data_IF_605119188706
#
_entry.id   IF_605119188706
#
_cell.length_a   1.000
_cell.length_b   1.000
_cell.length_c   1.000
_cell.angle_alpha   90.00
_cell.angle_beta   90.00
_cell.angle_gamma   90.00
#
_symmetry.space_group_name_H-M   'P 1'
#
loop_
_entity.id
_entity.type
_entity.pdbx_description
1 polymer ?
#
# COMPACT_ATOMS: atom_id res chain seq x y z
N UNK A 1 -0.42 10.54 32.46
CA UNK A 1 0.38 9.80 33.15
C UNK A 1 0.68 8.71 32.36
N UNK A 2 1.74 8.40 31.12
CA UNK A 2 1.37 6.78 30.80
C UNK A 2 2.00 5.86 31.81
N UNK A 3 1.25 4.69 31.80
CA UNK A 3 1.74 3.86 32.32
C UNK A 3 2.63 2.57 31.70
N UNK A 4 3.75 2.30 31.99
CA UNK A 4 4.90 1.11 31.45
C UNK A 4 4.61 0.62 31.68
N UNK A 5 4.14 -0.86 31.38
CA UNK A 5 4.50 -2.43 31.79
C UNK A 5 5.61 -2.69 31.33
N UNK A 6 6.93 -3.05 31.61
CA UNK A 6 7.74 -4.12 31.82
C UNK A 6 7.85 -5.37 32.20
N UNK A 7 7.73 -6.28 31.10
CA UNK A 7 8.28 -7.68 31.83
C UNK A 7 9.39 -7.86 31.28
N UNK A 8 10.28 -7.97 32.15
CA UNK A 8 11.75 -8.66 31.78
C UNK A 8 11.40 -9.60 31.67
N UNK A 9 11.52 -10.98 31.26
CA UNK A 9 12.11 -12.21 31.30
C UNK A 9 13.51 -12.30 30.88
N UNK A 10 14.37 -12.58 32.04
CA UNK A 10 15.61 -13.45 31.95
C UNK A 10 15.46 -14.85 31.63
N UNK A 11 16.18 -15.51 30.60
CA UNK A 11 16.50 -16.76 30.28
C UNK A 11 18.14 -16.84 30.74
N UNK A 12 18.48 -17.70 31.58
CA UNK A 12 19.35 -18.07 32.19
C UNK A 12 19.06 -19.32 31.30
N UNK A 13 20.32 -19.69 30.22
CA UNK A 13 20.55 -20.98 29.89
C UNK A 13 21.95 -21.31 30.13
N UNK A 14 22.31 -21.96 31.22
CA UNK A 14 23.65 -22.56 31.68
C UNK A 14 23.84 -23.87 30.77
N UNK A 15 24.93 -23.76 30.21
CA UNK A 15 26.06 -24.16 29.09
C UNK A 15 27.24 -24.28 29.36
N UNK A 16 27.80 -25.52 30.07
CA UNK A 16 29.21 -25.66 30.69
C UNK A 16 29.72 -26.09 28.83
N UNK A 17 30.72 -25.47 28.04
CA UNK A 17 31.19 -26.09 27.36
C UNK A 17 32.55 -24.99 26.87
N UNK A 18 33.30 -25.34 27.26
CA UNK A 18 34.70 -24.31 26.76
C UNK A 18 34.89 -23.90 24.94
N UNK A 19 34.17 -22.63 24.58
CA UNK A 19 34.18 -22.43 23.08
C UNK A 19 33.87 -20.51 23.15
N UNK A 20 34.71 -20.01 22.54
CA UNK A 20 34.45 -18.63 22.25
C UNK A 20 32.81 -17.94 22.74
N UNK A 21 32.62 -17.53 23.62
CA UNK A 21 31.65 -16.94 23.84
C UNK A 21 31.27 -15.63 22.77
N UNK A 22 30.53 -16.13 21.94
CA UNK A 22 29.80 -14.86 22.03
C UNK A 22 28.65 -14.60 22.38
N UNK A 23 28.82 -13.87 22.98
CA UNK A 23 27.31 -13.29 23.73
C UNK A 23 25.86 -13.11 22.47
N UNK A 24 25.46 -14.29 22.72
CA UNK A 24 23.90 -13.97 21.95
C UNK A 24 23.54 -12.10 22.50
N UNK A 25 22.59 -11.65 21.51
CA UNK A 25 22.16 -10.34 22.05
C UNK A 25 20.54 -11.00 22.03
N UNK A 26 20.25 -10.22 23.31
CA UNK A 26 18.71 -10.22 24.01
C UNK A 26 17.81 -9.27 23.78
N UNK A 27 16.98 -9.18 23.10
CA UNK A 27 15.74 -8.87 22.55
C UNK A 27 15.09 -8.39 23.94
N UNK A 28 14.74 -7.13 23.93
CA UNK A 28 13.66 -6.79 24.93
C UNK A 28 12.91 -6.10 24.65
N UNK A 29 11.56 -6.57 24.68
CA UNK A 29 10.54 -5.83 24.15
C UNK A 29 9.21 -5.53 25.29
N UNK A 30 8.86 -4.34 25.01
CA UNK A 30 8.23 -3.47 26.27
C UNK A 30 7.10 -2.95 24.90
N UNK A 31 5.82 -2.78 25.73
CA UNK A 31 4.54 -2.29 25.07
C UNK A 31 3.98 -0.75 25.69
N UNK A 32 4.25 0.29 24.85
CA UNK A 32 3.31 1.18 25.46
C UNK A 32 1.55 1.82 24.97
N UNK A 33 1.01 1.65 25.73
CA UNK A 33 -0.28 1.58 25.31
C UNK A 33 -0.74 3.25 26.27
N UNK A 34 -1.82 3.99 25.17
CA UNK A 34 -2.61 5.27 25.96
C UNK A 34 -3.43 5.06 27.36
N UNK A 35 -3.58 5.48 27.71
CA UNK A 35 -4.18 5.87 28.72
C UNK A 35 -5.56 5.27 28.80
N UNK A 36 -5.99 4.21 29.91
CA UNK A 36 -7.52 4.04 29.20
C UNK A 36 -8.75 4.72 30.36
N UNK A 37 -8.43 6.40 31.25
CA UNK A 37 -8.84 6.82 31.41
C UNK A 37 -9.69 7.37 31.10
N UNK A 38 -10.10 7.22 29.74
CA UNK A 38 -10.94 8.44 28.46
C UNK A 38 -11.15 7.30 27.25
N UNK A 39 -11.19 6.47 27.29
CA UNK A 39 -11.78 5.92 26.23
C UNK A 39 -13.43 5.70 25.88
N UNK A 40 -13.28 5.86 24.70
CA UNK A 40 -14.60 5.77 23.90
C UNK A 40 -15.05 4.00 23.93
N UNK A 41 -16.67 4.42 23.98
CA UNK A 41 -17.19 3.34 23.46
C UNK A 41 -17.47 3.28 22.32
N UNK A 42 -17.78 1.92 21.38
CA UNK A 42 -17.85 1.90 20.00
C UNK A 42 -18.35 3.06 19.24
N UNK A 43 -19.62 2.99 19.93
CA UNK A 43 -20.32 4.11 18.66
C UNK A 43 -19.74 5.39 19.19
N UNK A 44 -19.19 6.30 20.31
CA UNK A 44 -18.94 7.21 19.92
C UNK A 44 -17.53 7.43 19.03
N UNK A 45 -17.09 5.77 19.34
CA UNK A 45 -15.08 5.96 17.93
C UNK A 45 -16.04 5.66 16.76
N UNK A 46 -17.14 5.47 16.54
CA UNK A 46 -17.29 5.56 14.66
C UNK A 46 -18.24 7.22 14.72
N UNK A 47 -18.88 7.53 15.74
CA UNK A 47 -19.92 9.21 15.55
C UNK A 47 -18.47 9.72 15.44
N UNK A 48 -17.37 9.85 16.08
CA UNK A 48 -16.15 10.62 16.02
C UNK A 48 -15.56 10.38 15.05
N UNK A 49 -15.11 9.28 14.26
CA UNK A 49 -14.81 8.97 13.07
C UNK A 49 -15.49 9.83 11.79
N UNK A 50 -16.27 9.49 11.85
CA UNK A 50 -17.59 10.02 10.68
C UNK A 50 -17.13 11.79 10.92
N UNK A 51 -17.56 11.68 11.93
CA UNK A 51 -17.38 13.49 12.07
C UNK A 51 -16.09 14.20 11.86
N UNK A 52 -15.24 13.36 12.23
CA UNK A 52 -13.60 13.77 11.33
C UNK A 52 -13.50 13.95 9.99
N UNK A 53 -14.01 12.32 9.32
CA UNK A 53 -13.47 12.29 7.89
C UNK A 53 -14.76 12.94 6.90
N UNK A 54 -15.81 13.80 7.62
CA UNK A 54 -16.73 14.64 6.46
C UNK A 54 -15.88 16.46 6.76
N UNK A 55 -15.06 16.35 8.06
CA UNK A 55 -14.46 17.67 8.05
C UNK A 55 -13.09 17.68 7.29
N UNK A 56 -12.69 16.43 7.12
CA UNK A 56 -11.43 15.95 6.08
C UNK A 56 -11.64 16.36 4.70
N UNK A 57 -12.64 15.73 4.46
CA UNK A 57 -13.39 15.69 2.79
C UNK A 57 -13.42 17.10 2.78
N UNK A 58 -14.07 18.29 3.24
CA UNK A 58 -14.11 19.28 3.14
C UNK A 58 -12.78 20.16 3.21
N UNK A 59 -12.09 20.28 3.84
CA UNK A 59 -11.05 20.27 4.28
C UNK A 59 -10.10 20.23 2.64
N UNK A 60 -9.79 18.98 2.48
CA UNK A 60 -9.12 18.66 1.12
C UNK A 60 -9.79 19.21 0.24
N UNK A 61 -11.23 19.09 0.02
CA UNK A 61 -11.17 20.15 -1.23
C UNK A 61 -11.34 21.28 -1.17
N UNK A 62 -11.57 22.19 -0.24
CA UNK A 62 -11.21 23.67 -0.19
C UNK A 62 -9.64 23.67 -0.83
N UNK A 63 -8.86 22.35 -0.20
CA UNK A 63 -7.04 22.80 -0.59
C UNK A 63 -7.03 22.95 -1.44
N UNK A 64 -7.90 21.45 -2.27
CA UNK A 64 -6.70 20.51 -3.56
C UNK A 64 -7.93 20.97 -4.46
N UNK A 65 -9.18 21.10 -4.33
CA UNK A 65 -10.20 21.02 -5.00
C UNK A 65 -10.59 21.45 -7.09
N UNK A 66 -9.49 22.34 -6.73
CA UNK A 66 -9.48 23.40 -7.96
C UNK A 66 -7.90 22.83 -9.00
N UNK A 67 -7.24 21.96 -8.33
CA UNK A 67 -6.29 21.12 -8.97
C UNK A 67 -7.33 19.98 -9.87
N UNK A 68 -8.65 19.77 -9.39
CA UNK A 68 -9.05 18.95 -10.84
C UNK A 68 -9.55 19.53 -11.38
N UNK A 69 -10.45 20.88 -11.59
CA UNK A 69 -11.07 21.29 -12.42
C UNK A 69 -9.50 22.11 -13.75
N UNK A 70 -8.47 22.29 -12.92
CA UNK A 70 -7.30 22.65 -13.72
C UNK A 70 -6.93 21.14 -14.31
N UNK A 71 -7.23 20.03 -14.12
CA UNK A 71 -6.56 19.05 -15.16
C UNK A 71 -5.15 19.41 -14.24
N UNK A 72 -4.70 19.34 -12.68
CA UNK A 72 -3.44 19.83 -12.86
C UNK A 72 -3.15 19.20 -10.86
N UNK A 73 -2.13 18.15 -11.06
CA UNK A 73 -2.09 18.10 -9.83
C UNK A 73 -0.11 19.00 -9.89
N UNK A 74 0.00 19.74 -8.57
CA UNK A 74 1.23 20.64 -8.47
C UNK A 74 1.63 19.70 -6.69
N UNK A 75 3.11 19.65 -6.96
CA UNK A 75 3.67 19.36 -5.57
C UNK A 75 5.39 19.70 -5.62
N UNK A 76 5.45 20.71 -5.08
CA UNK A 76 6.86 21.46 -4.89
C UNK A 76 7.09 22.50 -6.27
N UNK A 77 8.07 21.92 -6.92
CA UNK A 77 8.40 22.00 -8.30
C UNK A 77 7.97 20.92 -9.27
N UNK A 78 7.10 19.81 -9.18
CA UNK A 78 6.64 19.20 -10.08
C UNK A 78 5.02 19.59 -10.85
N UNK A 79 4.86 19.36 -11.84
CA UNK A 79 3.68 19.74 -12.80
C UNK A 79 2.92 18.24 -13.09
N UNK A 80 1.97 17.43 -12.77
CA UNK A 80 1.19 16.37 -13.46
C UNK A 80 0.18 16.86 -13.86
N UNK A 81 0.23 17.10 -15.31
CA UNK A 81 -1.29 17.09 -15.99
C UNK A 81 -2.05 15.75 -15.55
N UNK A 82 -2.98 16.05 -16.19
CA UNK A 82 -3.96 14.66 -15.78
C UNK A 82 -5.65 14.82 -16.89
N UNK A 83 -5.71 13.47 -17.46
CA UNK A 83 -6.99 13.29 -17.88
C UNK A 83 -7.85 12.36 -17.61
N UNK A 84 -9.35 13.14 -17.28
CA UNK A 84 -10.12 11.86 -16.39
C UNK A 84 -11.34 11.90 -17.66
N UNK A 85 -11.79 10.69 -17.42
CA UNK A 85 -13.78 10.19 -18.20
C UNK A 85 -13.87 9.41 -17.10
N UNK A 86 -15.50 10.17 -16.98
CA UNK A 86 -16.48 9.53 -16.22
C UNK A 86 -17.13 8.81 -17.37
N UNK A 87 -17.23 7.24 -17.02
CA UNK A 87 -18.37 6.69 -17.75
C UNK A 87 -19.11 5.75 -17.31
N UNK A 88 -20.29 5.62 -17.73
CA UNK A 88 -21.76 5.18 -17.38
C UNK A 88 -22.54 5.87 -16.34
N UNK A 89 -22.89 4.89 -15.90
CA UNK A 89 -24.22 5.26 -14.69
C UNK A 89 -23.14 4.87 -13.48
N UNK A 90 -23.32 6.00 -11.72
CA UNK A 90 -22.81 5.79 -10.93
C UNK A 90 -22.78 4.52 -10.33
N UNK A 91 -22.01 3.37 -10.35
CA UNK A 91 -22.38 2.19 -9.49
C UNK A 91 -23.20 2.80 -7.50
N UNK A 92 -23.90 1.91 -6.90
CA UNK A 92 -24.23 2.41 -5.57
C UNK A 92 -23.06 2.53 -4.34
N UNK A 93 -22.16 1.73 -4.78
CA UNK A 93 -20.82 2.03 -3.59
C UNK A 93 -19.88 2.75 -4.28
N UNK A 94 -20.24 3.46 -5.29
CA UNK A 94 -19.14 4.51 -6.21
C UNK A 94 -18.73 3.71 -7.35
N UNK A 95 -17.94 4.90 -8.48
CA UNK A 95 -17.03 4.14 -9.59
C UNK A 95 -15.88 3.18 -9.00
N UNK A 96 -15.22 2.49 -9.79
CA UNK A 96 -14.09 1.85 -9.76
C UNK A 96 -13.44 3.22 -10.47
N UNK A 97 -12.13 3.07 -10.16
CA UNK A 97 -11.26 4.14 -10.45
C UNK A 97 -10.20 3.47 -11.29
N UNK A 98 -9.88 3.72 -12.87
CA UNK A 98 -8.38 3.08 -13.47
C UNK A 98 -7.45 4.04 -13.66
N UNK A 99 -6.07 4.09 -12.82
CA UNK A 99 -5.18 5.20 -13.36
C UNK A 99 -4.12 4.23 -14.02
N UNK A 100 -3.95 4.78 -15.34
CA UNK A 100 -3.24 4.44 -16.55
C UNK A 100 -1.89 5.06 -16.61
N UNK A 101 -0.84 4.79 -16.43
CA UNK A 101 0.18 5.10 -16.24
C UNK A 101 1.35 4.87 -17.92
N UNK A 102 1.57 5.89 -18.58
CA UNK A 102 2.19 6.09 -19.83
C UNK A 102 3.55 5.98 -19.79
N UNK A 103 3.89 5.20 -21.15
CA UNK A 103 5.00 5.05 -21.64
C UNK A 103 5.94 6.07 -22.06
N UNK A 104 7.08 6.07 -21.67
CA UNK A 104 8.14 6.95 -21.73
C UNK A 104 9.09 6.17 -23.22
N UNK A 105 9.05 6.79 -24.59
CA UNK A 105 9.99 6.14 -25.60
C UNK A 105 11.20 7.09 -25.65
N UNK A 106 11.46 7.98 -24.53
CA UNK A 106 12.46 9.27 -24.92
C UNK A 106 12.47 10.19 -23.90
N UNK A 107 12.93 10.97 -23.72
CA UNK A 107 13.83 11.87 -22.54
C UNK A 107 13.05 13.12 -23.29
N UNK A 108 12.52 13.49 -24.61
CA UNK A 108 11.98 14.43 -24.96
C UNK A 108 10.53 14.70 -24.89
N UNK A 109 10.14 16.06 -24.54
CA UNK A 109 8.67 16.56 -24.13
C UNK A 109 7.88 16.61 -25.01
N UNK A 110 7.88 16.17 -26.35
CA UNK A 110 7.09 15.88 -27.35
C UNK A 110 6.76 14.16 -27.44
N UNK A 111 7.61 13.60 -27.20
CA UNK A 111 7.73 12.09 -27.20
C UNK A 111 6.79 11.45 -26.00
N UNK A 112 6.85 12.26 -24.80
CA UNK A 112 6.51 12.28 -24.03
C UNK A 112 4.77 12.61 -23.95
N UNK A 113 4.50 13.20 -24.50
CA UNK A 113 2.96 13.73 -24.84
C UNK A 113 2.23 13.29 -25.68
N UNK A 114 2.91 12.60 -26.75
CA UNK A 114 2.41 11.62 -27.69
C UNK A 114 2.38 10.14 -27.15
N UNK A 115 3.13 10.03 -26.05
CA UNK A 115 2.39 8.89 -25.55
C UNK A 115 1.48 8.69 -23.87
N UNK A 116 1.47 10.21 -23.74
CA UNK A 116 -0.04 10.65 -23.01
C UNK A 116 -0.96 10.53 -24.01
N UNK A 117 -1.09 11.35 -24.60
CA UNK A 117 -1.96 11.03 -25.59
C UNK A 117 -2.61 9.55 -25.94
N UNK A 118 -1.27 9.22 -26.52
CA UNK A 118 -1.82 7.32 -26.84
C UNK A 118 -2.74 6.86 -25.36
N UNK A 119 -1.73 6.66 -24.20
CA UNK A 119 -2.50 6.11 -22.86
C UNK A 119 -3.94 6.92 -22.45
N UNK A 120 -4.21 7.93 -23.16
CA UNK A 120 -5.81 8.15 -22.55
C UNK A 120 -6.67 7.70 -23.48
N UNK A 121 -6.39 6.87 -24.77
CA UNK A 121 -7.43 6.30 -25.99
C UNK A 121 -6.75 4.72 -25.79
N UNK A 122 -6.20 3.80 -25.15
CA UNK A 122 -5.69 2.80 -24.78
C UNK A 122 -6.61 1.58 -25.16
N UNK A 123 -7.45 2.10 -23.70
CA UNK A 123 -8.39 1.07 -22.94
C UNK A 123 -10.00 1.59 -23.62
N UNK A 124 -10.08 2.23 -25.01
CA UNK A 124 -11.18 2.83 -24.93
C UNK A 124 -12.50 1.63 -25.63
N UNK A 125 -12.28 0.50 -25.96
CA UNK A 125 -12.56 -0.32 -26.45
C UNK A 125 -12.91 -2.14 -25.18
N UNK A 126 -12.07 -1.37 -23.93
CA UNK A 126 -12.20 -2.19 -23.07
C UNK A 126 -12.15 -1.75 -21.93
N UNK A 127 -12.12 -0.47 -21.38
CA UNK A 127 -13.11 -0.37 -20.07
C UNK A 127 -14.66 -0.60 -19.86
N UNK A 128 -14.86 -0.91 -18.66
CA UNK A 128 -15.92 -0.99 -18.35
C UNK A 128 -17.11 -0.37 -18.14
N UNK A 129 -18.47 -0.84 -18.37
CA UNK A 129 -19.29 0.34 -18.73
C UNK A 129 -19.47 1.23 -17.74
N UNK A 130 -19.10 1.33 -16.61
CA UNK A 130 -19.31 2.18 -15.28
C UNK A 130 -17.87 2.59 -15.09
N UNK A 131 -16.99 3.44 -15.17
CA UNK A 131 -15.83 3.63 -14.07
C UNK A 131 -15.38 5.07 -14.35
N UNK A 132 -14.15 5.32 -13.35
CA UNK A 132 -13.58 6.71 -14.05
C UNK A 132 -12.52 6.05 -14.78
N UNK A 133 -11.44 6.22 -15.67
CA UNK A 133 -10.46 6.31 -16.11
C UNK A 133 -9.80 7.42 -16.53
N UNK A 134 -8.62 7.32 -15.63
CA UNK A 134 -7.10 8.77 -15.46
C UNK A 134 -6.31 7.93 -16.15
N UNK A 135 -5.45 9.28 -16.41
CA UNK A 135 -4.34 8.90 -16.89
C UNK A 135 -3.38 10.19 -17.02
N UNK A 136 -2.84 10.39 -15.89
CA UNK A 136 -1.54 11.50 -15.44
C UNK A 136 0.06 10.92 -16.14
N UNK A 137 -0.14 12.81 -17.04
CA UNK A 137 1.10 12.81 -17.70
C UNK A 137 2.22 12.84 -16.60
N UNK A 138 3.45 12.15 -16.93
CA UNK A 138 4.61 12.05 -15.99
C UNK A 138 4.94 13.67 -16.36
N UNK A 139 5.27 14.16 -14.55
CA UNK A 139 5.83 15.49 -13.85
C UNK A 139 7.22 16.47 -15.26
N UNK A 140 8.04 15.01 -15.41
CA UNK A 140 9.30 15.45 -16.16
C UNK A 140 9.25 14.02 -17.30
N UNK A 141 10.67 14.67 -17.97
CA UNK A 141 10.89 13.87 -19.36
C UNK A 141 11.37 13.17 -18.88
N UNK A 142 11.86 12.53 -17.87
CA UNK A 142 12.84 11.14 -17.62
C UNK A 142 12.65 10.43 -17.78
N UNK A 143 13.17 9.14 -18.01
CA UNK A 143 12.97 6.98 -17.94
C UNK A 143 12.03 6.80 -17.11
N UNK A 144 12.72 7.26 -15.96
CA UNK A 144 12.85 6.95 -14.21
C UNK A 144 11.95 7.45 -13.41
N UNK A 145 11.23 8.41 -14.12
CA UNK A 145 10.14 9.62 -13.68
C UNK A 145 9.06 8.81 -13.04
N UNK A 146 8.45 7.64 -13.25
CA UNK A 146 7.43 7.38 -12.49
C UNK A 146 7.75 5.92 -11.70
N UNK A 147 9.04 5.86 -11.22
CA UNK A 147 9.64 5.12 -9.76
C UNK A 147 10.07 6.63 -8.76
N UNK A 148 10.11 8.09 -9.28
CA UNK A 148 9.92 8.64 -8.05
C UNK A 148 9.27 8.48 -7.03
N UNK A 149 9.69 8.72 -5.93
CA UNK A 149 8.76 8.94 -4.64
C UNK A 149 7.81 10.06 -4.51
N UNK A 150 8.37 11.05 -5.22
CA UNK A 150 7.45 12.29 -5.06
C UNK A 150 5.86 11.76 -5.48
N UNK A 151 5.76 10.83 -6.72
CA UNK A 151 4.98 10.48 -7.37
C UNK A 151 3.68 10.42 -6.49
N UNK A 152 4.11 9.11 -5.05
CA UNK A 152 3.35 8.75 -4.37
C UNK A 152 2.33 9.60 -3.79
N UNK A 153 2.68 10.49 -3.16
CA UNK A 153 2.05 11.68 -2.94
C UNK A 153 0.68 12.39 -3.84
N UNK A 154 1.35 12.80 -5.26
CA UNK A 154 0.55 12.96 -6.25
C UNK A 154 -1.01 12.09 -6.97
N UNK A 155 -0.52 11.18 -6.99
CA UNK A 155 -1.30 10.30 -7.18
C UNK A 155 -1.94 9.69 -6.20
N UNK A 156 -1.67 10.02 -4.85
CA UNK A 156 -2.94 9.73 -3.58
C UNK A 156 -3.39 10.95 -4.20
N UNK A 157 -3.15 12.38 -4.35
CA UNK A 157 -4.47 13.64 -4.41
C UNK A 157 -4.92 13.27 -5.13
N UNK A 158 -4.47 12.74 -6.80
CA UNK A 158 -5.49 12.66 -7.41
C UNK A 158 -6.54 11.12 -7.52
N UNK A 159 -6.08 10.48 -6.87
CA UNK A 159 -7.14 9.52 -6.47
C UNK A 159 -8.16 9.88 -5.34
N UNK A 160 -7.99 10.92 -4.33
CA UNK A 160 -8.78 11.76 -3.67
C UNK A 160 -9.45 12.56 -4.28
N UNK A 161 -9.08 13.19 -5.04
CA UNK A 161 -9.70 13.88 -5.90
C UNK A 161 -10.85 13.69 -7.04
N UNK A 162 -10.47 12.04 -7.03
CA UNK A 162 -11.45 11.23 -8.29
C UNK A 162 -12.66 11.05 -7.56
N UNK A 163 -12.22 10.70 -6.00
CA UNK A 163 -13.26 9.67 -5.23
C UNK A 163 -14.53 11.01 -4.82
N UNK A 164 -13.65 12.41 -4.17
CA UNK A 164 -14.21 13.88 -3.72
C UNK A 164 -15.25 13.99 -4.92
N UNK A 165 -14.44 14.53 -5.90
CA UNK A 165 -15.30 15.38 -7.34
C UNK A 165 -16.29 14.65 -7.82
N UNK A 166 -16.01 12.86 -8.28
CA UNK A 166 -16.32 12.53 -9.02
C UNK A 166 -17.43 11.00 -8.55
N UNK A 167 -17.03 11.01 -7.15
CA UNK A 167 -17.91 9.94 -6.57
C UNK A 167 -17.00 8.16 -6.58
N UNK A 168 -15.80 8.69 -7.15
CA UNK A 168 -15.47 7.21 -6.80
C UNK A 168 -15.22 6.47 -6.06
N UNK A 169 -14.86 5.15 -6.02
CA UNK A 169 -15.40 3.99 -4.67
C UNK A 169 -13.41 4.05 -4.13
N UNK A 170 -12.94 4.58 -2.96
CA UNK A 170 -11.79 4.63 -2.79
C UNK A 170 -11.09 2.64 -2.68
N UNK A 171 -11.79 2.51 -2.72
CA UNK A 171 -11.46 0.64 -2.38
C UNK A 171 -11.93 0.28 -3.62
N UNK A 172 -11.80 0.38 -4.98
CA UNK A 172 -11.86 -0.38 -5.89
C UNK A 172 -10.85 0.49 -7.11
N UNK A 173 -9.75 1.07 -6.66
CA UNK A 173 -8.93 1.86 -7.29
C UNK A 173 -7.51 1.14 -8.18
N UNK A 174 -7.22 1.10 -9.06
CA UNK A 174 -6.56 -0.08 -10.07
C UNK A 174 -5.90 0.70 -10.75
N UNK A 175 -4.09 0.06 -10.20
CA UNK A 175 -2.90 1.16 -10.94
C UNK A 175 -2.80 0.66 -12.29
N UNK A 176 -2.74 1.02 -13.40
CA UNK A 176 -2.09 0.45 -15.05
C UNK A 176 -1.20 0.94 -14.83
N UNK A 177 -0.32 0.56 -15.98
CA UNK A 177 0.80 0.56 -16.51
C UNK A 177 1.71 -0.21 -17.85
N UNK A 178 2.06 0.29 -18.73
CA UNK A 178 2.83 0.54 -20.06
C UNK A 178 3.89 0.62 -20.13
N UNK A 179 5.08 -0.99 -20.02
CA UNK A 179 6.61 -0.61 -20.24
C UNK A 179 7.27 0.48 -19.58
N UNK A 180 7.77 1.67 -19.31
CA UNK A 180 7.96 2.55 -18.46
C UNK A 180 7.14 2.99 -17.27
N UNK A 181 6.24 2.75 -17.47
CA UNK A 181 4.86 2.85 -17.01
C UNK A 181 4.46 1.52 -16.41
N UNK A 182 4.63 0.72 -16.91
CA UNK A 182 4.61 -0.65 -16.12
C UNK A 182 6.13 -1.00 -15.06
N UNK A 183 7.31 -0.32 -15.22
CA UNK A 183 7.69 -0.09 -13.85
C UNK A 183 7.58 0.93 -12.94
N UNK A 184 7.07 1.77 -13.42
CA UNK A 184 6.28 3.05 -11.96
C UNK A 184 5.15 1.81 -11.27
N UNK A 185 4.65 1.15 -12.05
CA UNK A 185 3.71 0.42 -11.19
C UNK A 185 4.04 -0.55 -10.35
N UNK A 186 5.01 -0.98 -10.28
CA UNK A 186 6.04 -1.85 -9.58
C UNK A 186 6.36 -1.26 -8.52
N UNK A 187 7.43 0.03 -8.73
CA UNK A 187 7.84 0.81 -7.46
C UNK A 187 6.87 1.70 -6.51
N UNK A 188 5.58 1.91 -7.33
CA UNK A 188 4.15 2.95 -6.73
C UNK A 188 3.94 1.77 -5.87
N UNK A 189 3.50 0.56 -5.82
CA UNK A 189 2.35 -0.68 -5.69
C UNK A 189 3.70 -1.44 -4.55
N UNK A 190 4.85 -1.45 -4.78
CA UNK A 190 5.81 -2.21 -3.66
C UNK A 190 5.93 -0.91 -1.94
N UNK A 191 5.54 0.29 -2.97
CA UNK A 191 5.85 1.48 -1.87
C UNK A 191 4.79 1.52 -0.96
N UNK A 192 3.48 1.22 -1.71
CA UNK A 192 2.35 1.58 -0.71
C UNK A 192 1.14 0.63 -1.73
N UNK A 193 1.25 -1.01 -1.38
CA UNK A 193 0.38 -1.14 -1.68
C UNK A 193 -1.17 -1.20 -0.97
N UNK A 194 -1.23 -0.53 0.06
CA UNK A 194 -2.55 -0.60 0.48
C UNK A 194 -3.44 0.57 0.19
N UNK A 195 -2.98 1.25 -0.84
CA UNK A 195 -3.57 1.88 -1.73
C UNK A 195 -4.53 1.70 -3.26
N UNK A 196 -4.21 0.11 -3.49
CA UNK A 196 -4.48 -0.07 -4.80
C UNK A 196 -5.55 -1.43 -4.23
N UNK A 197 -6.38 -1.75 -5.34
CA UNK A 197 -7.61 -2.92 -5.32
C UNK A 197 -6.91 -4.23 -5.52
N UNK A 198 -5.85 -3.64 -6.77
CA UNK A 198 -5.04 -4.88 -7.43
C UNK A 198 -4.37 -3.81 -8.82
N UNK A 199 -3.09 -4.30 -9.20
CA UNK A 199 -2.10 -3.61 -10.29
C UNK A 199 -2.44 -4.40 -11.36
N UNK A 200 -2.31 -3.94 -12.27
CA UNK A 200 -1.58 -4.14 -13.80
C UNK A 200 -0.52 -3.53 -14.34
N UNK A 201 0.13 -4.78 -15.25
CA UNK A 201 1.63 -4.38 -15.87
C UNK A 201 1.83 -4.91 -17.00
N UNK A 202 1.74 -4.19 -18.14
CA UNK A 202 2.18 -4.75 -19.54
C UNK A 202 3.49 -3.95 -19.95
N UNK A 203 4.60 -5.41 -20.06
CA UNK A 203 5.43 -4.99 -20.36
C UNK A 203 5.98 -4.41 -19.25
N UNK A 204 7.50 -3.89 -19.04
CA UNK A 204 8.27 -3.29 -17.81
C UNK A 204 9.26 -4.05 -17.04
N UNK A 205 10.57 -3.69 -16.66
CA UNK A 205 11.45 -4.30 -16.14
C UNK A 205 11.61 -4.20 -14.90
N UNK A 206 11.93 -5.31 -13.95
CA UNK A 206 12.06 -5.49 -12.62
C UNK A 206 13.28 -5.06 -11.90
N UNK A 207 13.58 -4.56 -11.23
CA UNK A 207 14.99 -4.23 -10.67
C UNK A 207 15.17 -4.03 -9.51
N UNK A 208 15.36 -4.63 -8.23
CA UNK A 208 15.36 -4.83 -7.08
C UNK A 208 14.37 -4.29 -6.64
N UNK A 209 13.18 -4.94 -6.77
CA UNK A 209 12.07 -4.32 -5.98
C UNK A 209 11.65 -5.57 -4.65
N UNK A 210 10.95 -5.40 -3.50
CA UNK A 210 10.54 -5.90 -2.78
C UNK A 210 8.97 -6.72 -2.82
N UNK A 211 9.35 -7.54 -3.75
CA UNK A 211 7.75 -7.96 -4.09
C UNK A 211 6.84 -8.86 -3.03
N UNK A 212 7.45 -9.12 -1.59
CA UNK A 212 6.77 -9.44 -0.36
C UNK A 212 5.80 -8.35 0.16
N UNK A 213 5.88 -7.43 -0.08
CA UNK A 213 4.91 -5.90 -0.06
C UNK A 213 3.69 -6.59 -0.40
N UNK A 214 3.63 -6.89 -1.51
CA UNK A 214 2.39 -7.09 -2.45
C UNK A 214 1.12 -8.16 -2.25
N UNK A 215 1.76 -8.79 -0.85
CA UNK A 215 1.04 -10.04 0.00
C UNK A 215 -0.42 -9.59 0.03
N UNK A 216 -1.28 -8.36 0.10
CA UNK A 216 -2.55 -8.14 -0.11
C UNK A 216 -2.73 -7.20 -1.29
N UNK A 217 -1.95 -7.02 -2.50
CA UNK A 217 -2.22 -6.04 -3.64
C UNK A 217 -2.02 -7.40 -4.67
N UNK A 218 -3.31 -7.61 -5.43
CA UNK A 218 -3.45 -8.86 -6.39
C UNK A 218 -3.13 -8.49 -7.52
N UNK A 219 -1.90 -8.98 -8.38
CA UNK A 219 -1.36 -8.84 -9.51
C UNK A 219 -1.66 -9.40 -10.41
N UNK A 220 -1.78 -8.47 -11.67
CA UNK A 220 -1.49 -9.06 -13.09
C UNK A 220 -0.27 -8.85 -13.85
N UNK A 221 0.47 -9.70 -14.42
CA UNK A 221 1.12 -9.23 -15.56
C UNK A 221 0.94 -9.92 -17.15
N UNK A 222 0.96 -9.13 -17.73
CA UNK A 222 0.78 -9.09 -18.86
C UNK A 222 2.33 -8.86 -19.70
N UNK A 223 2.29 -10.49 -20.16
CA UNK A 223 4.14 -10.53 -21.05
C UNK A 223 3.29 -9.80 -22.53
N UNK A 224 4.20 -9.01 -23.32
CA UNK A 224 4.02 -8.89 -24.70
C UNK A 224 5.22 -9.76 -25.42
N UNK A 225 4.27 -10.92 -26.93
CA UNK A 225 5.00 -11.74 -27.59
C UNK A 225 5.78 -10.80 -28.24
N UNK A 226 6.36 -9.98 -28.73
CA UNK A 226 7.14 -9.45 -29.51
C UNK A 226 8.15 -10.25 -30.21
N UNK A 227 8.33 -10.82 -30.17
CA UNK A 227 9.83 -11.72 -30.97
C UNK A 227 11.50 -11.36 -31.36
N UNK A 228 11.34 -10.01 -30.30
CA UNK A 228 12.81 -9.63 -30.00
C UNK A 228 13.43 -9.17 -28.92
N UNK A 229 12.74 -9.46 -27.90
CA UNK A 229 12.99 -9.21 -26.55
C UNK A 229 13.42 -10.20 -25.50
N UNK A 230 13.82 -11.43 -25.73
CA UNK A 230 13.91 -12.57 -24.93
C UNK A 230 14.29 -12.18 -23.15
N UNK A 231 15.11 -10.92 -23.25
CA UNK A 231 15.59 -10.55 -21.46
C UNK A 231 14.60 -10.28 -20.83
N UNK A 232 13.39 -9.51 -21.13
CA UNK A 232 12.63 -8.96 -20.44
C UNK A 232 11.11 -10.20 -20.32
N UNK A 233 11.42 -11.25 -21.70
CA UNK A 233 10.12 -12.26 -21.26
C UNK A 233 11.37 -13.09 -20.08
N UNK A 234 11.87 -12.87 -20.39
CA UNK A 234 12.73 -14.46 -19.58
C UNK A 234 12.60 -13.68 -17.90
N UNK A 235 12.80 -12.26 -17.51
CA UNK A 235 12.69 -11.46 -16.17
C UNK A 235 11.30 -11.57 -15.43
N UNK A 236 9.93 -11.47 -16.52
CA UNK A 236 9.07 -11.29 -16.24
C UNK A 236 8.56 -12.81 -16.17
N UNK A 237 9.09 -13.80 -16.51
CA UNK A 237 9.14 -15.62 -16.10
C UNK A 237 9.43 -15.83 -14.93
N UNK A 238 10.68 -15.12 -14.31
CA UNK A 238 11.34 -15.08 -13.13
C UNK A 238 10.60 -14.61 -12.06
N UNK A 239 10.24 -13.51 -12.56
CA UNK A 239 8.97 -12.84 -11.60
C UNK A 239 7.91 -13.64 -11.22
N UNK A 240 7.46 -14.21 -12.05
CA UNK A 240 5.97 -14.98 -12.40
C UNK A 240 6.39 -16.37 -11.26
N UNK A 241 7.43 -16.70 -11.49
CA UNK A 241 7.69 -17.86 -10.77
C UNK A 241 7.98 -17.75 -9.01
N UNK A 242 8.55 -16.20 -8.92
CA UNK A 242 8.84 -16.01 -7.59
C UNK A 242 7.52 -15.86 -6.87
N UNK A 243 6.82 -15.30 -7.67
CA UNK A 243 5.24 -14.66 -6.89
C UNK A 243 4.92 -16.70 -6.81
N UNK A 244 4.43 -16.88 -7.65
CA UNK A 244 4.32 -18.73 -7.72
C UNK A 244 4.62 -19.52 -6.02
N UNK A 245 5.92 -19.42 -6.17
CA UNK A 245 6.41 -20.08 -4.85
C UNK A 245 5.94 -18.77 -3.45
N UNK A 246 5.64 -17.39 -3.21
CA UNK A 246 5.48 -16.61 -2.51
C UNK A 246 4.05 -17.55 -1.96
N UNK A 247 2.99 -17.41 -3.13
CA UNK A 247 1.64 -18.27 -2.97
C UNK A 247 1.70 -19.28 -2.74
N UNK A 248 2.59 -20.26 -3.09
CA UNK A 248 2.84 -21.58 -2.25
C UNK A 248 2.78 -21.88 -1.13
N UNK A 249 3.74 -20.24 -0.57
CA UNK A 249 4.19 -20.57 0.80
C UNK A 249 3.40 -20.13 2.00
N UNK A 250 2.49 -18.89 1.18
CA UNK A 250 1.50 -18.17 1.56
C UNK A 250 0.26 -18.06 0.89
N UNK A 251 -0.71 -18.77 0.75
CA UNK A 251 -1.90 -19.19 0.01
C UNK A 251 -3.19 -18.34 -0.07
N UNK A 252 -3.25 -17.37 1.44
CA UNK A 252 -3.44 -16.67 1.16
C UNK A 252 -3.38 -15.28 0.89
N UNK A 253 -2.21 -15.05 0.73
CA UNK A 253 -1.49 -13.89 0.00
C UNK A 253 -0.95 -14.19 -1.32
N UNK A 254 -0.26 -13.03 -2.23
CA UNK A 254 0.22 -12.95 -2.91
C UNK A 254 -0.35 -13.38 -4.72
N UNK A 255 -1.79 -13.53 -4.65
CA UNK A 255 -2.70 -13.65 -5.35
C UNK A 255 -2.14 -12.31 -6.85
N UNK A 256 -2.29 -13.42 -7.71
CA UNK A 256 -1.88 -12.70 -9.40
C UNK A 256 -2.18 -14.06 -10.25
N UNK A 257 -2.08 -13.19 -11.42
CA UNK A 257 -2.00 -13.75 -12.93
C UNK A 257 -0.92 -13.15 -13.44
N UNK A 258 -0.42 -14.61 -13.89
CA UNK A 258 0.99 -14.11 -15.43
C UNK A 258 0.18 -14.39 -16.58
N UNK A 259 -0.10 -13.61 -18.09
CA UNK A 259 -0.38 -14.26 -18.93
C UNK A 259 0.54 -13.33 -20.19
N UNK A 260 0.35 -14.17 -21.17
CA UNK A 260 1.07 -13.39 -22.66
C UNK A 260 0.06 -12.72 -23.51
N UNK A 261 0.18 -12.45 -24.24
CA UNK A 261 -0.27 -11.63 -25.49
C UNK A 261 0.85 -11.36 -26.92
N UNK A 262 0.05 -11.42 -27.72
CA UNK A 262 0.66 -11.01 -28.88
C UNK A 262 0.74 -9.14 -28.94
N UNK A 263 1.95 -9.08 -30.00
CA UNK A 263 2.31 -7.96 -30.05
C UNK A 263 1.25 -6.60 -31.10
N UNK A 264 0.52 -7.37 -31.72
CA UNK A 264 -0.29 -6.44 -33.19
C UNK A 264 -1.88 -6.33 -32.02
N UNK A 265 -1.92 -4.94 -32.37
CA UNK A 265 -2.97 -3.92 -32.05
C UNK A 265 -4.46 -4.70 -30.96
N UNK A 266 -4.92 -5.79 -32.13
CA UNK A 266 -6.09 -6.84 -32.09
C UNK A 266 -5.93 -7.90 -30.41
N UNK A 267 -4.60 -8.32 -30.49
CA UNK A 267 -4.54 -9.23 -30.14
C UNK A 267 -3.69 -8.85 -28.10
N UNK A 268 -3.37 -7.52 -28.40
CA UNK A 268 -2.93 -7.05 -27.32
C UNK A 268 -4.63 -6.02 -26.44
N UNK A 269 -5.05 -5.46 -27.23
CA UNK A 269 -6.49 -5.09 -27.00
C UNK A 269 -7.02 -6.25 -26.20
N UNK A 270 -7.60 -7.27 -26.81
CA UNK A 270 -7.61 -8.29 -26.14
C UNK A 270 -7.45 -9.17 -24.79
N UNK A 271 -5.66 -9.04 -24.59
CA UNK A 271 -5.29 -9.66 -23.42
C UNK A 271 -5.43 -8.29 -22.47
N UNK A 272 -5.27 -7.11 -22.51
CA UNK A 272 -5.60 -5.67 -21.86
C UNK A 272 -6.90 -5.52 -21.35
N UNK A 273 -7.89 -6.49 -21.95
CA UNK A 273 -9.17 -6.26 -21.60
C UNK A 273 -9.49 -7.41 -21.18
N UNK A 274 -8.94 -8.66 -20.67
CA UNK A 274 -8.84 -9.73 -19.84
C UNK A 274 -7.94 -9.43 -18.56
N UNK A 275 -7.30 -8.26 -18.26
CA UNK A 275 -6.80 -7.63 -17.66
C UNK A 275 -7.75 -6.83 -16.80
N UNK A 276 -8.08 -6.01 -17.57
CA UNK A 276 -9.34 -5.40 -16.92
C UNK A 276 -10.22 -5.76 -15.97
N UNK A 277 -11.13 -7.00 -16.76
CA UNK A 277 -11.89 -8.07 -16.16
C UNK A 277 -11.03 -8.36 -14.72
N UNK A 278 -10.24 -9.12 -14.82
CA UNK A 278 -9.55 -9.67 -13.81
C UNK A 278 -9.19 -8.66 -12.65
N UNK A 279 -8.56 -7.37 -12.68
CA UNK A 279 -8.69 -6.50 -11.71
C UNK A 279 -9.98 -5.99 -11.14
N UNK A 280 -11.28 -6.06 -11.52
CA UNK A 280 -12.15 -5.78 -11.24
C UNK A 280 -12.97 -6.71 -10.11
N UNK A 281 -12.51 -7.99 -10.10
CA UNK A 281 -12.75 -8.99 -9.12
C UNK A 281 -12.27 -8.50 -7.82
N UNK A 282 -11.39 -7.64 -7.56
CA UNK A 282 -10.38 -7.21 -6.44
C UNK A 282 -11.19 -5.89 -5.98
N UNK A 283 -11.16 -5.71 -4.28
CA UNK A 283 -11.63 -4.58 -3.86
C UNK A 283 -10.33 -4.69 -2.65
N UNK A 284 -9.82 -3.22 -2.23
CA UNK A 284 -8.76 -3.25 -1.38
C UNK A 284 -9.44 -3.81 0.00
N UNK A 285 -8.53 -4.54 0.38
CA UNK A 285 -8.27 -4.91 1.79
C UNK A 285 -7.47 -3.93 2.83
N UNK A 286 -8.18 -2.94 3.53
CA UNK A 286 -7.33 -2.11 4.55
C UNK A 286 -6.76 -2.51 5.67
N UNK A 287 -7.35 -3.86 6.26
CA UNK A 287 -7.64 -4.10 7.33
C UNK A 287 -7.03 -5.70 7.28
N UNK A 288 -6.00 -6.20 6.08
CA UNK A 288 -5.40 -7.53 5.97
C UNK A 288 -4.92 -8.35 7.53
N UNK A 289 -5.22 -9.60 7.74
CA UNK A 289 -5.18 -10.69 8.84
C UNK A 289 -3.29 -10.55 8.68
N UNK A 290 -2.83 -10.74 8.01
CA UNK A 290 -1.50 -10.56 7.74
C UNK A 290 -0.47 -9.43 6.96
N UNK A 291 0.28 -8.90 7.22
CA UNK A 291 0.92 -7.81 6.69
C UNK A 291 2.49 -8.29 6.61
N UNK A 292 3.51 -8.07 5.63
CA UNK A 292 4.45 -8.46 5.46
C UNK A 292 5.26 -6.96 4.84
N UNK A 293 5.78 -6.51 5.29
CA UNK A 293 6.71 -4.85 5.29
C UNK A 293 7.66 -4.98 5.57
N UNK A 294 8.34 -4.39 4.38
CA UNK A 294 10.21 -4.87 4.03
C UNK A 294 10.57 -3.39 3.13
N UNK A 295 11.17 -2.57 4.14
CA UNK A 295 11.82 -1.28 3.27
C UNK A 295 12.60 -1.62 1.87
N UNK A 296 12.36 -1.04 0.83
CA UNK A 296 13.48 -0.87 -0.46
C UNK A 296 14.48 -0.10 -0.05
N UNK A 297 14.84 0.88 -1.26
CA UNK A 297 16.15 1.51 -1.26
C UNK A 297 14.83 3.03 -0.98
N UNK A 298 13.94 3.29 -1.35
CA UNK A 298 12.88 4.09 -0.75
C UNK A 298 12.38 3.85 0.43
N UNK A 299 12.34 4.42 1.77
CA UNK A 299 11.83 3.84 2.74
C UNK A 299 10.06 4.41 2.85
N UNK A 300 9.04 3.72 3.32
CA UNK A 300 8.23 4.20 3.85
C UNK A 300 7.44 4.31 5.53
N UNK A 301 7.45 5.34 6.05
CA UNK A 301 7.06 5.42 7.33
C UNK A 301 5.92 4.19 7.72
N UNK A 302 4.74 3.69 6.98
CA UNK A 302 3.24 2.96 6.79
C UNK A 302 3.15 1.86 6.02
N UNK A 303 2.82 0.75 6.70
CA UNK A 303 1.86 -0.06 5.46
C UNK A 303 0.78 -0.73 6.28
N UNK A 304 -0.30 -0.06 5.57
CA UNK A 304 -1.62 -0.94 5.99
C UNK A 304 -1.39 -0.60 7.32
N UNK A 305 -1.78 -1.63 8.81
CA UNK A 305 -1.93 -0.96 10.28
C UNK A 305 -0.38 -1.12 10.66
N UNK A 306 0.20 -1.31 9.91
CA UNK A 306 1.75 -0.65 10.91
C UNK A 306 2.10 0.58 10.54
N UNK A 307 2.95 1.59 11.43
CA UNK A 307 3.94 2.50 11.23
C UNK A 307 4.71 2.27 12.19
N UNK A 308 5.83 3.37 11.47
CA UNK A 308 6.97 3.50 12.67
C UNK A 308 6.81 5.16 13.14
N UNK A 309 7.43 5.19 14.41
CA UNK A 309 6.72 6.34 14.99
C UNK A 309 7.65 7.50 14.05
N UNK A 310 7.49 9.24 14.12
CA UNK A 310 8.02 10.20 13.54
C UNK A 310 10.17 10.29 13.95
N UNK A 311 10.52 9.62 15.27
CA UNK A 311 11.57 9.61 16.25
C UNK A 311 12.09 8.40 15.11
N UNK A 312 11.46 7.64 14.54
CA UNK A 312 12.37 6.58 14.03
C UNK A 312 12.29 6.41 12.68
N UNK A 313 14.07 6.75 11.68
CA UNK A 313 13.90 6.62 10.44
C UNK A 313 14.26 4.94 10.03
N UNK A 314 13.18 4.77 8.87
CA UNK A 314 13.54 3.23 8.44
C UNK A 314 15.16 3.25 7.61
N UNK A 315 15.62 1.92 7.52
CA UNK A 315 16.60 1.97 6.85
C UNK A 315 16.44 0.58 5.66
N UNK A 316 16.56 1.02 4.68
CA UNK A 316 16.94 -0.16 3.76
C UNK A 316 16.90 -1.61 3.82
N UNK A 317 16.25 -2.57 3.74
CA UNK A 317 16.14 -4.03 4.42
C UNK A 317 15.35 -4.00 5.86
N UNK A 318 15.21 -3.39 6.57
CA UNK A 318 14.19 -3.13 7.21
C UNK A 318 13.02 -4.41 7.43
N UNK A 319 12.69 -5.24 8.06
CA UNK A 319 11.40 -5.61 7.77
C UNK A 319 11.00 -5.97 8.88
N UNK A 320 9.45 -6.39 8.54
CA UNK A 320 8.35 -6.63 10.16
C UNK A 320 7.35 -7.83 9.32
N UNK A 321 7.07 -9.30 9.98
CA UNK A 321 5.95 -9.37 9.78
C UNK A 321 4.64 -9.70 10.84
N UNK A 322 3.59 -9.39 10.17
CA UNK A 322 2.64 -9.06 11.50
C UNK A 322 1.26 -9.94 11.20
N UNK A 323 0.85 -10.36 12.49
CA UNK A 323 -0.87 -11.37 12.12
C UNK A 323 -1.61 -10.96 12.72
N UNK A 324 -2.91 -10.58 12.56
CA UNK A 324 -3.96 -10.98 13.47
C UNK A 324 -5.10 -12.23 13.23
N UNK A 325 -5.23 -12.51 14.41
CA UNK A 325 -5.95 -13.99 14.78
C UNK A 325 -6.66 -13.86 16.01
N UNK A 326 -8.18 -13.33 15.48
CA UNK A 326 -8.96 -12.81 17.01
C UNK A 326 -8.29 -11.94 17.61
N UNK A 327 -8.09 -12.16 18.91
CA UNK A 327 -7.62 -10.77 19.88
C UNK A 327 -5.80 -11.03 19.99
N UNK A 328 -5.51 -11.60 19.33
CA UNK A 328 -3.78 -12.26 19.37
C UNK A 328 -3.36 -11.31 17.71
N UNK A 329 -2.08 -10.76 18.18
CA UNK A 329 -1.65 -10.10 17.67
C UNK A 329 -0.02 -10.62 17.27
N UNK A 330 0.86 -11.59 16.47
CA UNK A 330 1.52 -11.78 16.85
C UNK A 330 2.69 -11.17 15.75
N UNK A 331 3.73 -10.75 16.35
CA UNK A 331 4.45 -10.13 14.99
C UNK A 331 6.29 -10.43 15.37
N UNK A 332 6.40 -10.46 13.95
CA UNK A 332 7.87 -11.27 14.25
C UNK A 332 9.09 -10.52 12.87
N UNK A 333 9.73 -11.13 12.79
CA UNK A 333 10.95 -10.63 11.96
C UNK A 333 11.03 -8.76 11.81
N UNK A 334 10.63 -8.29 13.05
CA UNK A 334 10.74 -7.14 13.47
C UNK A 334 12.45 -6.33 13.86
N UNK A 335 13.14 -5.79 12.70
CA UNK A 335 13.88 -4.71 12.82
C UNK A 335 13.79 -3.57 13.40
N UNK A 336 12.89 -3.03 13.56
CA UNK A 336 12.10 -1.72 13.70
C UNK A 336 12.79 -1.42 15.37
N UNK A 337 13.49 -0.23 15.70
CA UNK A 337 13.34 0.07 17.03
C UNK A 337 12.36 0.17 17.79
N UNK A 338 11.09 1.27 17.31
CA UNK A 338 9.97 1.12 17.63
C UNK A 338 8.75 1.01 16.35
N UNK A 339 7.85 0.26 17.00
CA UNK A 339 6.41 0.05 15.98
C UNK A 339 5.48 0.08 16.55
N UNK A 340 4.43 0.53 15.94
CA UNK A 340 3.33 1.39 16.21
C UNK A 340 1.93 0.03 15.44
N UNK A 341 1.38 -0.79 16.29
CA UNK A 341 -0.23 -1.28 15.72
C UNK A 341 -1.13 -0.66 15.81
N UNK A 342 -1.90 -0.26 14.79
CA UNK A 342 -3.16 0.62 14.59
C UNK A 342 -4.05 -0.13 14.27
N UNK A 343 -5.21 -0.23 15.43
CA UNK A 343 -6.36 -0.80 15.35
C UNK A 343 -7.55 -0.44 15.40
N UNK A 344 -8.59 -1.30 14.90
CA UNK A 344 -10.64 -0.84 15.22
C UNK A 344 -10.75 -1.82 15.29
N UNK A 345 -12.08 -1.61 15.51
CA UNK A 345 -13.06 -2.89 15.90
C UNK A 345 -13.58 -3.66 15.13
N UNK A 346 -13.36 -3.68 13.64
CA UNK A 346 -13.31 -4.51 12.79
C UNK A 346 -12.10 -5.42 12.56
N UNK A 347 -10.79 -4.96 12.98
CA UNK A 347 -9.44 -6.06 13.52
C UNK A 347 -9.94 -7.00 15.06
N UNK A 348 -10.38 -6.28 15.77
CA UNK A 348 -9.84 -6.86 16.93
C UNK A 348 -11.26 -6.55 18.02
N UNK A 349 -11.75 -7.36 18.75
CA UNK A 349 -12.46 -7.14 20.07
C UNK A 349 -11.64 -6.25 20.41
N UNK A 350 -11.90 -4.58 20.80
CA UNK A 350 -11.35 -4.05 21.89
C UNK A 350 -12.16 -3.55 23.55
N UNK A 351 -13.28 -4.14 23.38
CA UNK A 351 -13.93 -4.38 24.61
C UNK A 351 -13.35 -5.65 25.49
N UNK A 352 -12.56 -6.59 24.90
CA UNK A 352 -11.57 -7.63 25.38
C UNK A 352 -10.66 -7.78 25.62
N UNK A 353 -9.93 -8.00 26.24
CA UNK A 353 -8.28 -8.38 26.07
C UNK A 353 -7.53 -8.69 25.35
N UNK A 354 -6.71 -7.74 24.77
CA UNK A 354 -5.80 -8.11 23.26
C UNK A 354 -4.16 -8.84 23.91
N UNK A 355 -3.71 -9.70 23.12
CA UNK A 355 -2.51 -10.03 23.39
C UNK A 355 -1.72 -9.87 22.17
N UNK A 356 -0.63 -9.35 22.83
CA UNK A 356 0.49 -9.32 21.69
C UNK A 356 1.81 -9.89 21.89
N UNK A 357 2.02 -11.07 20.73
CA UNK A 357 3.24 -11.42 20.84
C UNK A 357 4.32 -11.46 20.28
N UNK A 358 5.55 -11.35 20.78
CA UNK A 358 6.44 -10.65 20.02
C UNK A 358 7.26 -12.03 19.67
N UNK A 359 8.10 -12.53 18.67
CA UNK A 359 9.04 -14.01 18.43
C UNK A 359 8.45 -15.10 19.47
N UNK A 360 7.36 -14.95 19.35
CA UNK A 360 6.57 -16.52 20.20
C UNK A 360 6.55 -16.05 21.63
N UNK A 361 7.10 -14.78 22.63
CA UNK A 361 6.85 -14.19 23.61
C UNK A 361 5.47 -13.72 23.76
N UNK A 362 4.56 -13.55 24.50
CA UNK A 362 3.49 -12.81 24.99
C UNK A 362 4.63 -11.47 25.69
N UNK A 363 3.96 -9.73 25.13
CA UNK A 363 4.87 -8.93 25.55
C UNK A 363 3.76 -7.98 26.07
N UNK A 364 2.35 -8.05 25.72
CA UNK A 364 1.21 -7.35 25.96
C UNK A 364 0.13 -8.13 26.23
N UNK A 365 -0.74 -8.17 27.53
CA UNK A 365 -2.01 -8.85 27.56
C UNK A 365 -2.66 -7.84 28.63
N UNK A 366 -3.92 -7.12 27.85
CA UNK A 366 -4.73 -5.97 28.30
C UNK A 366 -5.32 -5.60 27.15
N UNK A 367 -6.46 -4.46 27.65
CA UNK A 367 -7.64 -3.64 27.26
C UNK A 367 -7.18 -2.62 26.85
N UNK A 368 -7.50 -2.41 24.98
CA UNK A 368 -6.66 -1.58 24.06
C UNK A 368 -7.82 -0.28 24.48
N UNK A 369 -7.50 1.17 25.00
CA UNK A 369 -8.30 2.08 24.70
C UNK A 369 -8.47 2.66 23.32
N UNK A 370 -9.70 2.76 22.89
CA UNK A 370 -10.67 4.18 21.89
C UNK A 370 -10.38 5.25 21.99
N UNK A 371 -9.88 6.08 21.57
CA UNK A 371 -9.12 7.11 21.50
C UNK A 371 -9.54 8.57 20.27
N UNK A 372 -9.91 9.52 20.77
CA UNK A 372 -9.76 10.22 20.13
C UNK A 372 -8.77 11.06 19.22
N UNK A 373 -7.82 10.86 20.11
CA UNK A 373 -6.27 11.45 19.62
C UNK A 373 -5.09 10.72 18.79
N UNK A 374 -6.11 9.17 18.35
CA UNK A 374 -5.68 8.06 17.44
C UNK A 374 -6.73 8.44 16.32
N UNK A 375 -7.75 8.15 16.60
CA UNK A 375 -8.87 8.52 15.20
C UNK A 375 -8.16 9.81 14.56
N UNK A 376 -8.08 11.06 15.11
CA UNK A 376 -7.56 11.84 15.04
C UNK A 376 -6.13 11.90 13.82
N UNK A 377 -4.97 10.87 14.69
CA UNK A 377 -4.08 11.26 13.91
C UNK A 377 -4.10 10.25 12.57
N UNK A 378 -4.89 9.38 12.55
CA UNK A 378 -5.40 8.60 11.45
C UNK A 378 -6.16 8.64 10.32
N UNK A 379 -6.98 9.45 10.56
CA UNK A 379 -7.67 10.30 9.65
C UNK A 379 -6.99 11.47 9.13
N UNK A 380 -6.30 12.11 9.95
CA UNK A 380 -5.41 12.97 9.46
C UNK A 380 -4.30 12.84 8.54
N UNK A 381 -3.67 12.15 9.33
CA UNK A 381 -2.04 11.59 8.48
C UNK A 381 -2.43 10.76 7.25
N UNK A 382 -3.36 9.68 7.36
CA UNK A 382 -3.19 8.86 6.13
C UNK A 382 -3.95 9.91 5.16
N UNK A 383 -5.58 10.58 5.22
CA UNK A 383 -6.13 10.95 4.25
C UNK A 383 -6.70 9.97 3.51
N UNK A 384 -7.23 8.94 4.01
CA UNK A 384 -7.91 7.35 3.42
C UNK A 384 -9.26 7.82 3.80
N UNK A 385 -10.38 8.59 3.21
CA UNK A 385 -11.65 8.63 3.62
C UNK A 385 -12.29 7.34 3.77
N UNK A 386 -11.91 6.24 3.03
CA UNK A 386 -12.68 4.78 3.29
C UNK A 386 -12.05 4.09 4.63
N UNK A 387 -11.60 4.72 5.46
CA UNK A 387 -10.91 4.37 6.65
C UNK A 387 -10.30 4.65 7.68
N UNK A 388 -10.28 4.45 9.30
CA UNK A 388 -9.83 4.64 10.10
C UNK A 388 -9.46 4.06 11.25
N UNK A 389 -8.26 4.39 12.31
CA UNK A 389 -8.16 3.03 13.53
C UNK A 389 -8.50 4.21 14.58
N UNK A 390 -8.95 3.59 15.83
CA UNK A 390 -9.64 3.83 16.74
C UNK A 390 -8.34 3.86 18.00
N UNK A 391 -7.73 2.92 17.87
CA UNK A 391 -6.72 2.35 19.16
C UNK A 391 -5.21 2.10 18.81
N UNK A 392 -3.97 2.19 19.46
CA UNK A 392 -2.74 2.03 19.14
C UNK A 392 -2.05 1.65 19.97
N UNK A 393 -1.25 0.63 19.93
CA UNK A 393 -0.40 0.29 20.65
C UNK A 393 1.42 0.24 20.06
N UNK A 394 2.08 0.59 20.45
CA UNK A 394 3.62 1.09 20.48
C UNK A 394 4.62 -0.15 20.81
N UNK A 395 5.11 -0.95 20.23
CA UNK A 395 6.15 -1.88 20.98
C UNK A 395 7.68 -1.13 20.65
N UNK A 396 8.51 -1.22 21.66
CA UNK A 396 9.35 -0.58 21.92
C UNK A 396 10.88 -1.93 22.32
N UNK A 397 11.49 -2.30 20.93
CA UNK A 397 12.59 -3.16 20.52
C UNK A 397 13.50 -2.61 21.05
N UNK A 398 14.24 -2.99 22.14
CA UNK A 398 15.80 -2.98 22.16
C UNK A 398 16.69 -4.51 22.34
N UNK A 399 17.58 -4.13 21.38
CA UNK A 399 18.71 -5.00 21.59
C UNK A 399 19.31 -4.99 22.24
N UNK A 400 19.41 -5.97 23.30
CA UNK A 400 20.84 -5.70 23.94
C UNK A 400 22.45 -6.84 23.89
N UNK A 401 23.08 -5.84 23.29
CA UNK A 401 24.65 -6.96 23.22
C UNK A 401 25.08 -7.35 24.10
#
# INVERSE_FOLDING_TARGET
MNKLYSVALMCLIGINASKAVTTDAVTLVSAKVPSSKTSLSRTEAETFADTLRNISKQAYLAQYGQAWDDHLILKDSLRMPFSSRTIGERPADGYPIFISLHDIAGTTASVNDEQYQKQQHRYDQTLPASCIYITPRAPQNANDIWQKPALDSMLHTLVNLAVLNQGGNPNRVYLLGNMAGGDGVWHIATRQPDHWAAIATTGGHLEHLNIENLRNAPVMVLTVEDGGNDTARIETAKLCREMDKLQENDTEGYKHQCSSTGNNGKQLEVGEGKALDWLQQFTRNTIPQKVVWQQGETVTGSHYWLSVPATVTPQPGDKVTAEIDENIIRVSKCNYPELNIWLNDKMVDLDSPVTVIFDGKPVYKGKLPRKNSVIEESVFNRNDFGFYYCSKITLLIEVVK
#
